data_IF_768159347906
#
_entry.id   IF_768159347906
#
_cell.length_a   1.000
_cell.length_b   1.000
_cell.length_c   1.000
_cell.angle_alpha   90.00
_cell.angle_beta   90.00
_cell.angle_gamma   90.00
#
_symmetry.space_group_name_H-M   'P 1'
#
loop_
_entity.id
_entity.type
_entity.pdbx_description
1 polymer ?
#
# COMPACT_ATOMS: atom_id res chain seq x y z
N UNK A 1 14.64 8.59 22.39
CA UNK A 1 14.79 7.07 22.43
C UNK A 1 13.77 6.57 22.05
N UNK A 2 13.39 6.57 20.44
CA UNK A 2 12.40 5.69 20.07
C UNK A 2 12.58 3.96 20.30
N UNK A 3 11.14 3.80 20.84
CA UNK A 3 11.39 1.91 21.31
C UNK A 3 10.94 1.37 19.77
N UNK A 4 12.06 0.97 19.44
CA UNK A 4 11.41 0.08 18.16
C UNK A 4 10.34 -1.16 18.26
N UNK A 5 9.66 -0.52 17.66
CA UNK A 5 8.35 -1.59 17.56
C UNK A 5 8.24 -2.98 16.92
N UNK A 6 8.41 -4.13 17.71
CA UNK A 6 8.33 -5.30 17.63
C UNK A 6 7.15 -5.03 15.97
N UNK A 7 7.67 -5.92 14.90
CA UNK A 7 6.38 -6.77 13.87
C UNK A 7 5.74 -7.59 14.87
N UNK A 8 4.38 -7.59 14.08
CA UNK A 8 3.70 -8.62 15.22
C UNK A 8 2.41 -8.75 13.82
N UNK A 9 2.61 -9.95 14.12
CA UNK A 9 1.21 -10.58 13.50
C UNK A 9 0.43 -10.03 14.11
N UNK A 10 -0.59 -9.03 13.49
CA UNK A 10 -1.95 -7.96 14.10
C UNK A 10 -3.02 -8.84 14.52
N UNK A 11 -3.20 -9.41 15.46
CA UNK A 11 -4.25 -9.70 16.46
C UNK A 11 -5.32 -8.72 16.10
N UNK A 12 -6.37 -8.68 15.24
CA UNK A 12 -7.04 -8.14 14.77
C UNK A 12 -8.44 -8.18 16.01
N UNK A 13 -8.20 -7.49 17.05
CA UNK A 13 -9.18 -7.16 18.09
C UNK A 13 -10.94 -6.90 17.46
N UNK A 14 -11.75 -8.16 17.41
CA UNK A 14 -12.96 -7.73 16.96
C UNK A 14 -13.43 -7.41 18.44
N UNK A 15 -14.43 -5.97 17.78
CA UNK A 15 -15.24 -5.29 19.35
C UNK A 15 -16.47 -6.49 19.37
N UNK A 16 -16.58 -6.84 21.41
CA UNK A 16 -17.54 -8.39 21.33
C UNK A 16 -18.67 -8.08 21.05
N UNK A 17 -19.39 -9.34 20.41
CA UNK A 17 -20.81 -9.20 19.72
C UNK A 17 -20.72 -8.87 18.23
N UNK A 18 -19.32 -8.98 17.61
CA UNK A 18 -19.18 -8.81 16.06
C UNK A 18 -18.68 -9.49 15.37
N UNK A 19 -18.91 -10.11 14.51
CA UNK A 19 -18.50 -10.79 13.24
C UNK A 19 -17.27 -10.56 12.11
N UNK A 20 -17.59 -9.12 12.63
CA UNK A 20 -15.78 -8.34 11.52
C UNK A 20 -15.56 -7.12 12.79
N UNK A 21 -14.64 -6.53 12.40
CA UNK A 21 -13.59 -5.09 12.36
C UNK A 21 -14.15 -4.11 11.48
N UNK A 22 -14.68 -2.78 11.96
CA UNK A 22 -14.80 -1.58 11.20
C UNK A 22 -14.31 -0.77 11.94
N UNK A 23 -13.25 -0.26 11.38
CA UNK A 23 -12.10 0.79 12.33
C UNK A 23 -11.59 2.14 11.65
N UNK A 24 -11.80 3.03 12.34
CA UNK A 24 -11.48 4.47 11.27
C UNK A 24 -10.23 5.25 12.01
N UNK A 25 -8.98 5.44 11.38
CA UNK A 25 -7.45 5.60 11.83
C UNK A 25 -8.05 6.46 11.08
N UNK A 26 -7.04 8.12 12.45
CA UNK A 26 -6.89 9.34 12.44
C UNK A 26 -5.90 9.28 12.90
N UNK A 27 -4.73 9.14 12.03
CA UNK A 27 -3.18 9.12 12.38
C UNK A 27 -2.40 10.60 11.90
N UNK A 28 -1.26 10.62 12.65
CA UNK A 28 -0.40 11.77 12.23
C UNK A 28 0.24 11.37 11.15
N UNK A 29 0.76 9.93 10.86
CA UNK A 29 1.21 9.32 9.68
C UNK A 29 1.20 7.86 10.17
N UNK A 30 0.68 6.69 8.64
CA UNK A 30 0.45 5.78 8.34
C UNK A 30 2.08 5.55 8.77
N UNK A 31 2.48 4.44 9.84
CA UNK A 31 3.64 3.81 10.08
C UNK A 31 3.53 2.65 10.64
N UNK A 32 2.41 1.21 10.27
CA UNK A 32 2.67 0.33 10.03
C UNK A 32 3.73 -0.59 10.07
N UNK A 33 3.76 -1.10 10.92
CA UNK A 33 4.92 -2.40 10.52
C UNK A 33 4.73 -3.41 9.11
N UNK A 34 5.22 -3.84 8.45
CA UNK A 34 4.76 -5.05 7.28
C UNK A 34 4.27 -6.23 8.36
N UNK A 35 3.09 -6.24 7.78
CA UNK A 35 2.29 -6.78 8.80
C UNK A 35 1.59 -8.11 8.05
N UNK A 36 0.67 -9.02 7.94
CA UNK A 36 -0.32 -9.84 7.88
C UNK A 36 -1.24 -10.26 9.26
N UNK A 37 -2.30 -10.77 9.03
CA UNK A 37 -3.60 -11.48 9.57
C UNK A 37 -4.40 -12.25 8.75
N UNK A 38 -5.06 -13.32 9.31
CA UNK A 38 -5.89 -14.35 9.09
C UNK A 38 -7.07 -13.51 8.45
N UNK A 39 -8.02 -12.36 8.16
CA UNK A 39 -8.83 -11.73 8.00
C UNK A 39 -8.60 -11.11 6.40
N UNK A 40 -9.49 -11.15 5.52
CA UNK A 40 -9.83 -10.12 4.40
C UNK A 40 -9.14 -9.13 5.43
N UNK A 41 -9.30 -8.16 4.54
CA UNK A 41 -8.84 -6.12 5.05
C UNK A 41 -9.52 -5.45 3.42
N UNK A 42 -10.19 -4.87 3.60
CA UNK A 42 -10.82 -3.62 2.66
C UNK A 42 -10.12 -2.38 3.33
N UNK A 43 -9.78 -1.69 2.90
CA UNK A 43 -8.95 -0.37 2.84
C UNK A 43 -9.39 0.64 2.17
N UNK A 44 -9.60 1.81 2.62
CA UNK A 44 -9.84 3.27 1.98
C UNK A 44 -9.15 3.79 3.22
N UNK A 45 -8.14 4.66 1.77
CA UNK A 45 -7.49 5.93 2.38
C UNK A 45 -8.12 6.87 2.06
N UNK A 46 -8.28 7.88 2.88
CA UNK A 46 -9.52 9.43 3.26
C UNK A 46 -8.67 10.19 3.19
N UNK A 47 -7.30 10.19 3.83
CA UNK A 47 -6.45 11.59 3.77
C UNK A 47 -5.34 10.79 3.78
N UNK A 48 -4.29 12.06 3.53
CA UNK A 48 -2.96 11.69 3.47
C UNK A 48 -1.98 10.58 2.18
N UNK A 49 -1.14 10.96 2.34
CA UNK A 49 -0.15 10.24 0.93
C UNK A 49 1.06 9.70 1.55
N UNK A 50 1.42 8.43 0.50
CA UNK A 50 2.67 7.97 0.85
C UNK A 50 3.02 6.51 0.07
N UNK A 51 3.48 5.69 0.28
CA UNK A 51 3.46 3.89 -0.07
C UNK A 51 2.52 2.97 0.33
N UNK A 52 2.58 2.31 -0.23
CA UNK A 52 1.62 1.31 -0.24
C UNK A 52 2.41 -0.41 -0.59
N UNK A 53 2.43 -0.77 0.59
CA UNK A 53 3.07 -2.59 -0.03
C UNK A 53 2.28 -3.12 0.27
N UNK A 54 2.19 -4.36 -0.46
CA UNK A 54 1.05 -5.68 -0.96
C UNK A 54 1.82 -6.47 -1.36
N UNK A 55 2.28 -7.53 -0.77
CA UNK A 55 3.31 -8.79 -1.41
C UNK A 55 4.48 -8.06 -1.45
N UNK A 56 4.83 -8.26 -2.95
CA UNK A 56 5.87 -7.89 -3.95
C UNK A 56 5.81 -6.15 -4.54
N UNK A 57 4.30 -5.84 -4.43
CA UNK A 57 4.15 -4.36 -5.21
C UNK A 57 4.27 -3.48 -4.30
N UNK A 58 4.78 -2.16 -4.79
CA UNK A 58 5.50 -1.17 -4.20
C UNK A 58 4.74 0.54 -5.12
N UNK A 59 3.96 0.70 -5.01
CA UNK A 59 3.47 1.93 -5.10
C UNK A 59 3.04 3.51 -4.14
N UNK A 60 2.30 4.54 -5.16
CA UNK A 60 1.88 5.34 -4.09
C UNK A 60 0.64 5.27 -3.58
N UNK A 61 0.41 6.14 -2.63
CA UNK A 61 -1.25 6.07 -2.58
C UNK A 61 -1.45 7.23 -1.97
N UNK A 62 -3.09 7.29 -2.50
CA UNK A 62 -3.49 8.92 -2.06
C UNK A 62 -4.80 9.12 -1.73
N UNK A 63 -5.78 9.99 -1.15
CA UNK A 63 -6.93 10.01 -0.89
C UNK A 63 -7.85 9.19 -2.03
N UNK A 64 -8.55 8.15 -1.43
CA UNK A 64 -9.19 7.32 -2.64
C UNK A 64 -8.70 5.99 -3.12
N UNK A 65 -7.46 5.70 -2.42
CA UNK A 65 -6.99 4.48 -3.02
C UNK A 65 -7.86 3.24 -1.89
N UNK A 66 -8.32 2.60 -2.71
CA UNK A 66 -9.18 1.29 -2.10
C UNK A 66 -8.70 0.22 -2.91
N UNK A 67 -8.63 -0.92 -1.40
CA UNK A 67 -7.84 -1.67 -1.71
C UNK A 67 -8.39 -3.17 -0.75
N UNK A 68 -8.48 -4.36 -1.41
CA UNK A 68 -8.80 -5.46 -0.93
C UNK A 68 -7.89 -6.56 -1.10
N UNK A 69 -7.52 -7.29 0.46
CA UNK A 69 -6.65 -7.85 0.75
C UNK A 69 -6.70 -9.16 1.19
N UNK A 70 -6.47 -10.43 0.82
CA UNK A 70 -6.74 -11.70 1.23
C UNK A 70 -6.46 -11.60 2.55
N UNK A 71 -6.43 -13.00 3.64
CA UNK A 71 -6.08 -13.61 4.59
C UNK A 71 -4.03 -13.54 4.41
N UNK A 72 -3.56 -13.60 4.98
CA UNK A 72 -1.98 -13.73 5.37
C UNK A 72 -0.95 -13.02 3.66
N UNK A 73 -1.94 -12.39 3.40
CA UNK A 73 -1.05 -11.00 2.59
C UNK A 73 -0.38 -9.95 3.25
N UNK A 74 0.91 -9.74 3.16
CA UNK A 74 1.73 -9.26 3.75
C UNK A 74 1.65 -7.83 3.30
N UNK A 75 1.44 -6.76 4.21
CA UNK A 75 0.87 -5.51 3.75
C UNK A 75 1.66 -4.23 4.66
N UNK A 76 1.74 -2.98 3.95
CA UNK A 76 1.78 -1.78 5.08
C UNK A 76 1.69 -0.88 4.61
N UNK A 77 1.06 0.42 4.50
CA UNK A 77 1.17 1.67 4.19
C UNK A 77 2.15 2.60 5.28
N UNK A 78 2.74 3.45 4.27
CA UNK A 78 3.79 4.66 5.09
C UNK A 78 3.75 5.65 4.45
N UNK A 79 3.70 6.53 5.20
CA UNK A 79 4.03 7.91 5.25
C UNK A 79 4.59 8.41 5.16
N UNK A 80 5.52 9.07 3.61
CA UNK A 80 6.74 9.28 3.76
C UNK A 80 6.94 11.14 4.42
N UNK A 81 5.86 11.77 4.65
CA UNK A 81 6.05 13.06 5.53
C UNK A 81 4.79 13.09 6.53
N UNK A 82 5.98 12.76 7.76
CA UNK A 82 4.45 13.68 8.60
C UNK A 82 4.16 14.66 8.18
N UNK A 83 3.30 15.61 7.95
CA UNK A 83 2.30 15.77 7.71
C UNK A 83 2.60 17.79 7.61
N UNK A 84 3.29 18.07 6.72
CA UNK A 84 4.41 19.44 6.56
C UNK A 84 3.63 20.64 6.65
N UNK A 85 2.34 20.53 6.60
CA UNK A 85 1.26 21.47 7.37
C UNK A 85 0.33 20.67 8.23
N UNK A 86 0.44 19.76 9.34
CA UNK A 86 -0.65 19.27 10.04
C UNK A 86 -1.60 18.48 9.18
N UNK A 87 -1.19 18.23 8.18
CA UNK A 87 -2.34 17.19 7.47
C UNK A 87 -1.92 15.70 8.14
N UNK A 88 -2.97 14.92 8.16
CA UNK A 88 -3.42 13.68 8.84
C UNK A 88 -3.51 12.31 8.47
N UNK A 89 -2.96 11.77 8.35
CA UNK A 89 -3.50 9.99 7.59
C UNK A 89 -4.87 9.91 8.28
N UNK A 90 -5.69 9.09 7.04
CA UNK A 90 -6.84 8.99 7.51
C UNK A 90 -7.36 7.83 6.96
N UNK A 91 -8.01 6.77 7.60
CA UNK A 91 -8.19 5.35 6.31
C UNK A 91 -9.57 5.25 6.96
N UNK A 92 -10.49 3.95 6.50
CA UNK A 92 -11.64 3.06 6.79
C UNK A 92 -11.04 1.69 6.55
N UNK A 93 -11.33 0.78 7.33
CA UNK A 93 -10.44 -0.33 7.35
C UNK A 93 -11.42 -1.84 7.57
N UNK A 94 -11.87 -2.66 7.45
CA UNK A 94 -12.52 -3.37 7.44
C UNK A 94 -11.75 -4.57 7.44
N UNK A 95 -11.98 -5.76 8.45
CA UNK A 95 -11.43 -7.16 8.29
C UNK A 95 -12.15 -7.78 8.59
N UNK A 96 -12.77 -9.06 8.45
CA UNK A 96 -13.49 -10.18 8.28
C UNK A 96 -12.71 -11.56 8.31
N UNK A 97 -12.93 -12.25 9.08
CA UNK A 97 -12.55 -13.56 8.52
C UNK A 97 -13.35 -14.40 7.20
N UNK A 98 -12.84 -15.21 6.81
CA UNK A 98 -13.59 -15.82 5.50
C UNK A 98 -15.02 -16.49 6.20
N UNK A 99 -15.13 -17.08 7.14
CA UNK A 99 -16.44 -17.59 7.59
C UNK A 99 -16.91 -16.48 8.36
N UNK A 100 -17.10 -15.23 8.17
CA UNK A 100 -17.64 -14.48 9.37
C UNK A 100 -18.98 -14.41 9.64
N UNK A 101 -19.71 -14.44 8.12
CA UNK A 101 -20.95 -14.71 8.00
C UNK A 101 -21.93 -16.46 8.54
N UNK A 102 -21.06 -17.04 9.09
CA UNK A 102 -21.01 -18.52 9.41
C UNK A 102 -20.88 -19.50 7.73
N UNK A 103 -21.63 -21.01 8.32
CA UNK A 103 -20.69 -21.71 7.28
C UNK A 103 -21.92 -22.11 6.46
N UNK A 104 -21.29 -22.03 4.69
CA UNK A 104 -22.16 -21.96 3.40
C UNK A 104 -22.54 -20.55 3.10
N UNK A 105 -22.54 -19.61 3.96
CA UNK A 105 -23.15 -18.13 3.19
C UNK A 105 -22.74 -18.07 2.07
N UNK A 106 -21.38 -18.00 2.08
CA UNK A 106 -20.28 -17.82 0.85
C UNK A 106 -20.48 -18.45 -0.65
N UNK A 107 -21.11 -19.99 0.29
CA UNK A 107 -21.62 -20.94 -1.10
C UNK A 107 -22.72 -20.17 -1.71
N UNK A 108 -23.86 -19.67 -1.43
CA UNK A 108 -24.81 -18.99 -2.03
C UNK A 108 -24.70 -18.56 -3.47
N UNK A 109 -25.70 -19.13 -4.74
CA UNK A 109 -25.47 -18.66 -5.76
C UNK A 109 -25.40 -17.36 -5.60
N UNK A 110 -26.45 -16.30 -5.34
CA UNK A 110 -26.48 -15.00 -5.26
C UNK A 110 -24.90 -14.41 -4.85
N UNK A 111 -24.16 -15.08 -4.20
CA UNK A 111 -22.50 -15.00 -3.97
C UNK A 111 -21.47 -15.56 -5.07
N UNK A 112 -21.49 -15.44 -5.89
CA UNK A 112 -20.90 -16.87 -6.59
C UNK A 112 -19.40 -15.62 -7.05
N UNK A 113 -19.90 -14.28 -7.57
CA UNK A 113 -19.08 -12.82 -7.72
C UNK A 113 -18.48 -12.79 -6.42
N UNK A 114 -18.93 -12.44 -5.63
CA UNK A 114 -18.51 -12.10 -4.36
C UNK A 114 -16.93 -13.38 -3.81
N UNK A 115 -17.49 -14.24 -4.45
CA UNK A 115 -16.77 -15.50 -3.70
C UNK A 115 -15.67 -15.56 -4.67
N UNK A 116 -15.61 -15.57 -5.69
CA UNK A 116 -14.69 -14.94 -7.07
C UNK A 116 -14.12 -13.33 -6.76
N UNK A 117 -14.69 -12.54 -6.40
CA UNK A 117 -13.51 -11.41 -6.13
C UNK A 117 -12.53 -12.14 -4.80
N UNK A 118 -13.14 -12.35 -3.49
CA UNK A 118 -12.59 -12.86 -2.36
C UNK A 118 -11.38 -13.98 -2.45
N UNK A 119 -11.73 -14.94 -3.93
CA UNK A 119 -10.26 -15.52 -4.49
C UNK A 119 -9.38 -15.09 -5.15
N UNK A 120 -9.42 -13.65 -5.83
CA UNK A 120 -8.64 -13.41 -6.70
C UNK A 120 -7.92 -12.27 -5.09
N UNK A 121 -8.58 -12.10 -4.33
CA UNK A 121 -7.53 -11.27 -3.31
C UNK A 121 -6.65 -11.64 -3.19
N UNK A 122 -6.26 -12.81 -3.14
CA UNK A 122 -4.95 -13.22 -3.14
C UNK A 122 -3.69 -12.78 -3.34
N UNK A 123 -3.54 -11.73 -4.24
CA UNK A 123 -2.95 -11.14 -4.95
C UNK A 123 -2.46 -9.76 -4.75
N UNK A 124 -4.21 -9.06 -3.63
CA UNK A 124 -4.08 -8.07 -3.37
C UNK A 124 -4.60 -7.19 -4.69
N UNK A 125 -6.34 -6.31 -4.34
CA UNK A 125 -6.71 -6.22 -5.47
C UNK A 125 -7.00 -4.45 -5.09
N UNK A 126 -6.79 -3.64 -6.37
CA UNK A 126 -6.73 -2.10 -6.18
C UNK A 126 -7.66 -2.02 -6.97
N UNK A 127 -9.37 -1.16 -6.60
CA UNK A 127 -9.83 -0.55 -7.60
C UNK A 127 -9.70 0.80 -8.18
N UNK A 128 -10.16 1.25 -9.13
CA UNK A 128 -10.29 2.39 -9.44
C UNK A 128 -11.25 2.96 -10.24
N UNK A 129 -11.04 4.12 -10.84
CA UNK A 129 -12.82 4.74 -11.54
C UNK A 129 -13.83 4.86 -10.91
N UNK A 130 -15.09 4.05 -11.65
CA UNK A 130 -16.08 4.70 -11.10
C UNK A 130 -17.09 3.50 -10.11
N UNK A 131 -15.47 2.10 -10.06
CA UNK A 131 -16.02 1.40 -9.09
C UNK A 131 -15.08 1.48 -7.55
N UNK A 132 -14.37 2.15 -7.64
CA UNK A 132 -13.27 2.56 -6.44
C UNK A 132 -14.53 4.05 -6.10
N UNK A 133 -15.29 4.56 -6.89
CA UNK A 133 -15.95 5.89 -6.05
C UNK A 133 -17.03 5.36 -5.62
N UNK A 134 -17.81 4.40 -5.83
CA UNK A 134 -19.49 3.86 -5.30
C UNK A 134 -18.74 2.85 -4.15
N UNK A 135 -17.45 2.52 -3.85
CA UNK A 135 -17.20 1.53 -3.42
C UNK A 135 -16.64 2.47 -1.81
N UNK A 136 -15.91 3.80 -2.34
CA UNK A 136 -15.91 4.25 -1.15
C UNK A 136 -16.75 4.91 -0.27
N UNK A 137 -17.91 5.74 -1.01
CA UNK A 137 -19.35 6.28 -0.99
C UNK A 137 -19.82 5.02 -0.09
N UNK A 138 -20.00 4.09 -0.49
CA UNK A 138 -20.70 2.98 0.44
C UNK A 138 -19.96 2.89 1.92
N UNK A 139 -18.80 2.75 1.90
CA UNK A 139 -17.95 2.86 3.49
C UNK A 139 -17.78 3.86 4.07
N UNK A 140 -17.77 5.37 3.49
CA UNK A 140 -17.52 6.38 4.10
C UNK A 140 -19.39 6.54 4.77
N UNK A 141 -20.05 6.29 4.07
CA UNK A 141 -21.46 6.90 4.35
C UNK A 141 -22.35 5.60 5.18
N UNK A 142 -21.83 4.60 5.51
CA UNK A 142 -21.60 3.36 6.26
C UNK A 142 -20.74 3.36 7.58
N UNK A 143 -20.18 4.08 7.86
CA UNK A 143 -18.69 4.23 8.81
C UNK A 143 -19.84 4.41 10.09
N UNK A 144 -20.43 5.58 10.45
CA UNK A 144 -21.44 5.85 11.64
C UNK A 144 -22.37 5.46 11.41
N UNK A 145 -23.13 4.32 10.95
CA UNK A 145 -24.10 3.42 10.97
C UNK A 145 -24.29 2.45 12.42
N UNK A 146 -25.09 1.93 12.29
CA UNK A 146 -25.63 0.81 13.63
C UNK A 146 -24.53 -0.53 13.04
N UNK A 147 -24.25 -1.51 13.98
CA UNK A 147 -23.55 -2.97 13.71
C UNK A 147 -24.59 -3.36 12.34
N UNK A 148 -25.58 -3.55 12.27
CA UNK A 148 -26.20 -3.83 10.96
C UNK A 148 -26.07 -3.07 10.15
N UNK A 149 -25.84 -2.05 9.95
CA UNK A 149 -25.71 -0.63 8.88
C UNK A 149 -24.26 -0.63 8.42
N UNK A 150 -23.46 -1.20 9.16
CA UNK A 150 -22.07 -1.47 8.78
C UNK A 150 -21.71 -2.72 7.88
N UNK A 151 -22.50 -3.74 8.44
CA UNK A 151 -22.56 -5.31 7.90
C UNK A 151 -23.22 -5.42 6.80
N UNK A 152 -24.12 -4.92 6.18
CA UNK A 152 -25.50 -4.93 4.95
C UNK A 152 -24.18 -3.55 4.17
N UNK A 153 -23.74 -2.57 4.61
CA UNK A 153 -22.65 -1.49 3.83
C UNK A 153 -21.55 -2.35 3.31
N UNK A 154 -21.27 -3.45 3.74
CA UNK A 154 -19.96 -4.40 3.88
C UNK A 154 -19.80 -5.39 2.64
N UNK A 155 -21.31 -6.05 2.27
CA UNK A 155 -21.64 -6.50 1.56
C UNK A 155 -22.30 -5.57 0.19
N UNK A 156 -22.87 -4.90 0.35
CA UNK A 156 -22.99 -3.96 -0.44
C UNK A 156 -22.15 -3.51 -1.08
N UNK A 157 -20.45 -2.80 -0.45
CA UNK A 157 -19.09 -2.70 -1.28
C UNK A 157 -19.07 -3.94 -1.79
N UNK A 158 -18.83 -5.08 -1.10
CA UNK A 158 -18.44 -6.08 -2.09
C UNK A 158 -19.15 -6.85 -2.63
N UNK A 159 -20.49 -6.50 -3.15
CA UNK A 159 -21.49 -6.89 -4.43
C UNK A 159 -20.98 -5.82 -5.43
N UNK A 160 -20.61 -4.55 -5.74
CA UNK A 160 -20.25 -3.46 -6.27
C UNK A 160 -18.63 -3.67 -6.62
N UNK A 161 -17.76 -3.72 -6.01
CA UNK A 161 -16.58 -4.15 -6.20
C UNK A 161 -16.21 -5.93 -7.07
N UNK A 162 -17.25 -6.65 -6.78
CA UNK A 162 -17.14 -8.13 -7.59
C UNK A 162 -17.51 -7.88 -8.78
N UNK A 163 -18.24 -6.77 -9.28
CA UNK A 163 -18.34 -6.60 -10.71
C UNK A 163 -17.19 -5.76 -11.34
N UNK A 164 -16.27 -5.39 -10.74
CA UNK A 164 -16.16 -4.27 -11.36
C UNK A 164 -14.75 -4.95 -12.29
N UNK A 165 -14.90 -3.55 -13.90
CA UNK A 165 -13.98 -3.97 -14.51
C UNK A 165 -12.73 -3.30 -14.45
N UNK A 166 -12.63 -2.48 -13.91
CA UNK A 166 -11.62 -1.69 -13.26
C UNK A 166 -10.67 -1.71 -12.00
N UNK A 167 -10.31 -2.82 -12.43
CA UNK A 167 -9.33 -3.93 -10.88
C UNK A 167 -7.95 -4.06 -11.37
N UNK A 168 -7.26 -3.71 -10.69
CA UNK A 168 -5.42 -3.95 -10.48
C UNK A 168 -5.27 -5.33 -9.74
N UNK A 169 -4.23 -6.34 -10.28
CA UNK A 169 -4.17 -6.93 -9.52
C UNK A 169 -2.62 -6.67 -8.72
N UNK A 170 -2.28 -6.38 -7.53
CA UNK A 170 -1.02 -5.99 -6.69
C UNK A 170 0.10 -7.08 -7.23
N UNK A 171 0.38 -7.90 -6.51
CA UNK A 171 1.38 -8.92 -6.14
C UNK A 171 1.27 -9.25 -7.58
N UNK A 172 2.69 -9.86 -7.98
CA UNK A 172 2.93 -10.54 -8.78
C UNK A 172 2.41 -12.25 -8.73
N UNK A 173 2.18 -12.93 -9.98
CA UNK A 173 1.62 -14.70 -9.60
C UNK A 173 2.71 -15.33 -9.04
N UNK A 174 2.30 -16.38 -8.28
CA UNK A 174 3.17 -16.82 -7.40
C UNK A 174 4.08 -15.96 -6.48
N UNK A 175 3.47 -15.25 -5.79
CA UNK A 175 4.41 -14.27 -4.50
C UNK A 175 3.68 -15.74 -3.58
N UNK A 176 4.73 -16.61 -3.05
CA UNK A 176 4.24 -16.89 -1.38
C UNK A 176 5.54 -16.57 -0.72
N UNK A 177 5.12 -15.88 0.54
CA UNK A 177 6.00 -15.31 1.50
C UNK A 177 6.10 -16.58 2.44
N UNK A 178 7.48 -17.17 2.83
CA UNK A 178 7.39 -17.86 4.25
C UNK A 178 7.19 -16.71 5.25
N UNK A 179 5.75 -16.95 5.92
CA UNK A 179 5.52 -16.25 7.03
C UNK A 179 5.47 -16.86 8.15
N UNK A 180 6.88 -16.19 9.23
CA UNK A 180 7.13 -16.68 10.28
C UNK A 180 7.66 -15.37 11.18
N UNK A 181 7.35 -15.45 12.77
CA UNK A 181 7.04 -14.35 13.58
C UNK A 181 8.88 -13.91 13.35
N UNK A 182 9.52 -14.63 13.25
CA UNK A 182 11.38 -14.54 13.40
C UNK A 182 11.36 -13.81 12.49
N UNK A 183 11.26 -14.17 10.96
CA UNK A 183 11.06 -13.74 9.67
C UNK A 183 10.66 -12.31 9.43
N UNK A 184 9.12 -11.87 9.72
CA UNK A 184 8.79 -10.42 9.97
C UNK A 184 9.87 -9.45 10.83
N UNK A 185 9.76 -9.97 12.18
CA UNK A 185 10.73 -8.82 12.83
C UNK A 185 11.83 -8.40 12.27
N UNK A 186 12.99 -9.37 11.48
CA UNK A 186 13.70 -9.55 11.27
C UNK A 186 13.58 -8.47 9.61
N UNK A 187 12.30 -8.81 8.76
CA UNK A 187 12.21 -7.81 7.78
C UNK A 187 11.82 -6.28 8.11
N UNK A 188 11.06 -6.32 9.17
CA UNK A 188 10.80 -5.17 9.60
C UNK A 188 12.05 -4.18 10.06
N UNK A 189 13.10 -4.34 10.96
CA UNK A 189 14.28 -4.35 11.23
C UNK A 189 15.03 -3.44 9.89
N UNK A 190 14.98 -4.66 8.72
CA UNK A 190 15.41 -3.99 7.31
C UNK A 190 14.93 -2.89 6.91
N UNK A 191 13.77 -3.08 7.14
CA UNK A 191 13.17 -1.58 5.99
C UNK A 191 12.96 -0.47 6.91
N UNK A 192 13.15 -0.53 8.12
CA UNK A 192 13.19 0.33 9.15
C UNK A 192 14.40 1.15 8.50
N UNK A 193 15.70 0.51 8.69
CA UNK A 193 16.79 0.98 8.65
C UNK A 193 16.66 1.79 6.62
N UNK A 194 16.81 0.68 5.92
CA UNK A 194 16.18 1.17 4.66
C UNK A 194 15.30 2.32 4.38
N UNK A 195 13.99 2.46 5.10
CA UNK A 195 13.80 4.05 5.31
C UNK A 195 14.76 5.10 5.57
N UNK A 196 15.44 4.63 6.58
CA UNK A 196 15.96 5.84 7.72
C UNK A 196 17.12 6.75 6.55
N UNK A 197 18.16 5.36 5.75
CA UNK A 197 19.28 5.59 4.84
C UNK A 197 18.72 5.66 3.78
N UNK A 198 17.58 6.11 3.20
CA UNK A 198 17.10 6.08 1.57
C UNK A 198 17.95 7.05 0.72
N UNK A 199 18.24 7.94 1.74
CA UNK A 199 18.48 9.65 1.37
C UNK A 199 20.34 9.22 0.49
N UNK A 200 20.85 8.16 1.29
CA UNK A 200 22.48 8.57 1.52
C UNK A 200 22.55 6.77 0.73
N UNK A 201 24.01 6.73 0.38
CA UNK A 201 24.48 5.26 0.04
C UNK A 201 24.25 4.62 0.13
N UNK A 202 23.15 3.82 -0.21
CA UNK A 202 22.41 2.75 0.78
C UNK A 202 23.27 1.46 0.10
N UNK A 203 24.24 0.31 0.72
CA UNK A 203 24.76 -0.97 0.02
C UNK A 203 24.33 -1.88 0.63
N UNK A 204 24.32 -3.28 -0.23
CA UNK A 204 23.42 -4.38 0.45
C UNK A 204 24.42 -4.91 1.69
N UNK A 205 25.79 -4.39 1.40
CA UNK A 205 26.89 -4.88 2.45
C UNK A 205 26.52 -4.29 3.66
N UNK A 206 26.10 -3.01 3.93
CA UNK A 206 25.57 -2.41 5.19
C UNK A 206 24.62 -3.05 6.22
N UNK A 207 23.49 -2.70 4.55
CA UNK A 207 22.12 -4.01 5.55
C UNK A 207 22.29 -5.15 5.92
N UNK A 208 23.33 -5.55 5.06
CA UNK A 208 23.48 -7.25 5.47
C UNK A 208 24.21 -7.15 6.68
N UNK A 209 25.10 -6.81 6.95
CA UNK A 209 26.02 -6.11 8.46
C UNK A 209 25.02 -5.99 9.68
N UNK A 210 24.12 -4.61 9.46
CA UNK A 210 22.80 -4.51 10.30
C UNK A 210 22.19 -5.35 10.76
N UNK A 211 21.82 -6.28 9.58
CA UNK A 211 20.63 -7.54 9.83
C UNK A 211 21.92 -8.32 10.46
N UNK A 212 23.16 -8.37 10.93
CA UNK A 212 23.67 -9.41 10.80
C UNK A 212 23.94 -10.58 10.71
N UNK A 213 23.68 -10.49 9.37
CA UNK A 213 23.83 -11.37 8.06
C UNK A 213 25.11 -11.56 7.10
N UNK A 214 25.57 -12.30 6.37
CA UNK A 214 26.70 -12.27 5.49
C UNK A 214 25.62 -11.75 4.09
N UNK A 215 26.48 -10.33 3.25
CA UNK A 215 25.71 -10.32 1.87
C UNK A 215 25.23 -11.56 1.08
N UNK A 216 25.84 -12.42 0.70
CA UNK A 216 25.28 -13.40 0.24
C UNK A 216 23.75 -14.28 0.95
N UNK A 217 23.42 -14.02 2.08
CA UNK A 217 22.91 -14.82 3.23
C UNK A 217 21.31 -13.94 2.88
N UNK A 218 21.90 -12.42 3.32
CA UNK A 218 20.80 -11.57 3.39
C UNK A 218 20.28 -11.16 2.15
N UNK A 219 21.26 -11.24 0.98
CA UNK A 219 20.47 -10.90 -0.75
C UNK A 219 19.31 -12.17 -1.25
N UNK A 220 19.48 -13.74 -0.24
CA UNK A 220 19.12 -15.07 -0.44
C UNK A 220 17.46 -14.62 0.69
N UNK A 221 17.75 -13.78 1.49
CA UNK A 221 16.74 -13.87 2.24
C UNK A 221 15.93 -12.71 1.87
N UNK A 222 16.27 -11.82 1.62
CA UNK A 222 15.23 -10.11 1.32
C UNK A 222 14.94 -10.76 0.19
N UNK A 223 15.01 -11.46 -0.91
CA UNK A 223 14.35 -12.12 -2.38
C UNK A 223 13.42 -13.11 -1.85
N UNK A 224 13.37 -13.88 -0.65
CA UNK A 224 12.58 -14.26 -0.93
C UNK A 224 11.45 -14.05 -0.06
N UNK A 225 11.84 -13.53 1.37
CA UNK A 225 10.66 -12.56 1.94
C UNK A 225 10.04 -11.73 0.74
N UNK A 226 10.63 -10.50 0.48
CA UNK A 226 10.37 -9.27 -0.30
C UNK A 226 9.98 -9.26 -2.11
N UNK A 227 9.98 -10.83 -2.72
CA UNK A 227 9.90 -11.24 -3.51
C UNK A 227 10.92 -10.67 -5.13
N UNK A 228 11.64 -9.78 -4.35
CA UNK A 228 12.64 -8.94 -5.46
C UNK A 228 13.53 -8.69 -4.69
N UNK A 229 15.01 -8.47 -5.75
CA UNK A 229 16.26 -8.15 -4.65
C UNK A 229 16.01 -6.42 -4.47
N UNK A 230 17.18 -6.62 -3.36
CA UNK A 230 17.67 -5.69 -2.54
C UNK A 230 17.91 -4.04 -3.21
N UNK A 231 18.42 -4.42 -4.74
CA UNK A 231 18.94 -3.38 -5.60
C UNK A 231 17.07 -2.55 -6.08
N UNK A 232 16.58 -3.44 -6.37
CA UNK A 232 15.41 -3.24 -7.54
C UNK A 232 14.36 -2.50 -6.44
N UNK A 233 14.32 -2.81 -5.52
CA UNK A 233 13.64 -2.45 -3.71
C UNK A 233 13.92 -1.15 -4.12
N UNK A 234 14.87 -0.93 -3.51
CA UNK A 234 16.03 0.20 -3.01
C UNK A 234 15.40 1.41 -4.50
N UNK A 235 15.88 0.98 -6.04
CA UNK A 235 15.43 1.75 -6.51
C UNK A 235 14.00 2.02 -6.87
N UNK A 236 12.77 1.48 -6.36
CA UNK A 236 11.54 1.56 -6.65
C UNK A 236 11.11 2.52 -5.73
N UNK A 237 11.85 2.01 -4.47
CA UNK A 237 11.77 3.58 -3.62
C UNK A 237 11.95 4.80 -3.35
N UNK A 238 13.44 5.03 -3.89
CA UNK A 238 13.99 6.20 -5.01
C UNK A 238 13.55 6.64 -5.94
N UNK A 239 12.49 5.99 -6.64
CA UNK A 239 11.99 6.96 -8.03
C UNK A 239 10.73 7.18 -7.67
N UNK A 240 10.00 6.53 -6.33
CA UNK A 240 8.33 6.77 -5.82
C UNK A 240 9.12 7.94 -5.41
N UNK A 241 9.42 8.62 -4.76
CA UNK A 241 10.05 9.80 -4.32
C UNK A 241 10.25 10.61 -5.37
N UNK A 242 11.39 10.20 -5.94
CA UNK A 242 11.44 11.48 -6.91
C UNK A 242 9.95 11.38 -8.02
N UNK A 243 9.44 10.25 -7.75
CA UNK A 243 7.84 11.16 -8.49
C UNK A 243 7.41 12.41 -7.60
N UNK A 244 6.95 12.01 -6.64
CA UNK A 244 6.22 12.82 -6.27
C UNK A 244 7.01 14.16 -5.55
N UNK A 245 8.27 14.46 -5.70
CA UNK A 245 9.22 15.39 -5.79
C UNK A 245 8.84 16.33 -7.05
N UNK A 246 8.68 15.59 -8.06
CA UNK A 246 8.58 16.00 -9.47
C UNK A 246 6.81 16.82 -9.46
N UNK A 247 6.18 16.12 -8.82
CA UNK A 247 4.89 16.74 -9.05
C UNK A 247 4.63 17.95 -8.01
N UNK A 248 5.04 18.18 -7.06
CA UNK A 248 5.13 18.58 -5.77
C UNK A 248 6.16 19.96 -6.16
N UNK A 249 6.98 20.10 -6.71
CA UNK A 249 8.10 21.47 -6.66
C UNK A 249 8.47 21.21 -8.94
N UNK A 250 8.91 22.45 -8.91
CA UNK A 250 9.37 22.76 -10.38
C UNK A 250 11.15 22.40 -10.19
N UNK A 251 11.75 22.17 -8.94
CA UNK A 251 12.87 21.77 -9.28
C UNK A 251 14.14 20.98 -10.00
N UNK A 252 14.90 21.38 -10.79
CA UNK A 252 16.19 20.98 -11.51
C UNK A 252 15.72 19.51 -11.33
N UNK A 253 15.74 18.57 -12.26
CA UNK A 253 15.76 16.96 -12.44
C UNK A 253 16.92 16.87 -12.02
N UNK A 254 17.96 16.90 -11.88
CA UNK A 254 19.43 16.44 -10.88
C UNK A 254 19.22 17.02 -9.82
N UNK A 255 18.83 17.84 -9.27
CA UNK A 255 18.33 17.85 -7.63
C UNK A 255 17.52 17.02 -7.20
N UNK A 256 16.59 16.62 -7.93
CA UNK A 256 15.37 15.82 -7.33
C UNK A 256 15.68 14.52 -7.44
N UNK A 257 16.69 13.77 -8.52
CA UNK A 257 17.92 12.35 -8.26
C UNK A 257 18.81 12.16 -7.22
N UNK A 258 19.33 13.87 -7.24
CA UNK A 258 20.50 13.60 -5.49
C UNK A 258 19.03 13.65 -4.22
N UNK A 259 18.30 14.53 -4.30
CA UNK A 259 17.60 14.43 -2.95
C UNK A 259 16.50 12.73 -3.00
N UNK A 260 16.54 12.13 -3.70
CA UNK A 260 16.02 10.86 -3.74
C UNK A 260 17.26 9.47 -3.13
N UNK A 261 18.34 9.55 -3.27
CA UNK A 261 18.80 8.97 -2.91
C UNK A 261 19.84 8.43 -4.29
N UNK A 262 19.59 8.79 -5.34
CA UNK A 262 20.75 8.47 -6.47
C UNK A 262 21.99 9.50 -6.27
N UNK A 263 23.19 9.03 -6.83
CA UNK A 263 24.27 9.53 -6.73
C UNK A 263 24.93 9.73 -8.15
N UNK A 264 24.49 9.52 -9.38
CA UNK A 264 24.57 9.34 -10.36
C UNK A 264 22.76 10.00 -11.03
N UNK A 265 22.69 10.63 -12.33
CA UNK A 265 21.83 10.93 -12.72
C UNK A 265 21.14 10.51 -14.08
N UNK A 266 22.44 9.45 -14.70
CA UNK A 266 22.42 8.65 -15.97
C UNK A 266 21.46 7.62 -15.53
N UNK A 267 21.91 6.81 -14.19
CA UNK A 267 21.26 5.53 -13.84
C UNK A 267 20.16 6.08 -12.57
N UNK A 268 19.77 7.12 -12.29
CA UNK A 268 18.39 8.39 -12.09
C UNK A 268 17.28 7.85 -13.41
N UNK A 269 17.62 8.37 -14.29
CA UNK A 269 17.02 8.50 -15.68
C UNK A 269 16.60 7.29 -16.74
N UNK A 270 17.58 6.35 -16.19
CA UNK A 270 17.38 4.92 -16.87
C UNK A 270 16.35 4.16 -16.38
N UNK A 271 17.00 3.87 -14.52
CA UNK A 271 15.73 3.17 -13.59
C UNK A 271 14.47 4.41 -13.71
N UNK A 272 14.37 5.22 -13.46
CA UNK A 272 12.80 5.96 -13.38
C UNK A 272 11.99 5.70 -14.84
N UNK A 273 13.40 5.82 -15.87
CA UNK A 273 12.65 5.17 -17.04
C UNK A 273 11.85 3.58 -16.94
N UNK A 274 12.79 2.65 -17.10
CA UNK A 274 12.53 1.54 -17.08
C UNK A 274 10.93 1.68 -16.49
N UNK A 275 11.02 2.03 -14.61
CA UNK A 275 10.07 1.96 -13.77
C UNK A 275 8.55 2.55 -14.12
N UNK A 276 8.71 3.31 -15.08
CA UNK A 276 7.78 4.77 -15.33
C UNK A 276 7.45 4.70 -16.71
N UNK A 277 7.74 4.07 -17.04
CA UNK A 277 8.01 4.23 -19.02
C UNK A 277 8.30 5.39 -19.53
N UNK A 278 8.21 6.33 -19.18
CA UNK A 278 8.89 7.56 -19.60
C UNK A 278 9.74 8.50 -18.96
N UNK A 279 10.29 9.57 -19.53
CA UNK A 279 11.62 10.16 -18.26
C UNK A 279 10.78 11.14 -17.54
N UNK A 280 11.80 11.47 -16.35
CA UNK A 280 11.66 11.86 -14.96
C UNK A 280 10.51 13.52 -15.57
N UNK A 281 11.35 14.36 -16.76
CA UNK A 281 10.81 15.67 -17.56
C UNK A 281 9.52 14.99 -18.12
N UNK A 282 9.25 14.25 -19.10
CA UNK A 282 8.11 13.69 -19.72
C UNK A 282 7.16 13.68 -18.68
N UNK A 283 7.01 12.77 -17.42
CA UNK A 283 6.14 11.99 -15.98
C UNK A 283 5.42 13.80 -15.55
N UNK A 284 6.80 14.86 -15.41
CA UNK A 284 6.21 16.16 -14.90
C UNK A 284 5.19 17.06 -15.92
N UNK A 285 5.69 16.83 -17.32
CA UNK A 285 4.57 17.28 -18.33
C UNK A 285 3.46 17.05 -18.44
N UNK A 286 3.81 15.75 -18.30
CA UNK A 286 2.14 15.18 -18.28
C UNK A 286 1.53 15.48 -16.99
N UNK A 287 1.25 14.95 -16.04
CA UNK A 287 1.07 15.69 -14.96
C UNK A 287 0.36 17.10 -14.94
N UNK A 288 1.71 17.71 -14.70
CA UNK A 288 1.27 19.28 -15.12
C UNK A 288 0.03 19.88 -15.88
N UNK A 289 0.12 19.31 -17.38
CA UNK A 289 -1.34 18.95 -18.06
C UNK A 289 -2.59 18.29 -17.33
N UNK A 290 -2.48 17.46 -16.63
CA UNK A 290 -3.69 17.17 -16.10
C UNK A 290 -4.50 17.70 -15.06
N UNK A 291 -3.42 18.30 -13.94
CA UNK A 291 -3.36 19.24 -13.03
C UNK A 291 -4.38 20.99 -13.46
N UNK A 292 -4.00 21.23 -14.68
CA UNK A 292 -4.53 22.50 -15.34
C UNK A 292 -5.87 22.45 -16.17
N UNK A 293 -5.87 21.22 -16.29
CA UNK A 293 -7.15 20.71 -17.13
C UNK A 293 -8.68 20.57 -15.97
N UNK A 294 -7.75 19.84 -15.41
CA UNK A 294 -8.98 20.23 -13.55
C UNK A 294 -9.37 21.58 -13.14
N UNK A 295 -8.43 22.28 -12.99
CA UNK A 295 -9.09 23.49 -12.37
C UNK A 295 -9.49 24.58 -13.57
N UNK A 296 -9.15 24.28 -14.59
CA UNK A 296 -10.50 25.07 -15.87
C UNK A 296 -11.65 24.33 -15.74
N UNK A 297 -11.84 23.53 -15.67
CA UNK A 297 -13.16 22.43 -15.12
C UNK A 297 -14.20 23.09 -14.34
N UNK A 298 -13.26 23.26 -13.21
CA UNK A 298 -14.03 23.46 -11.67
C UNK A 298 -14.22 25.26 -11.80
N UNK A 299 -13.58 25.86 -12.89
CA UNK A 299 -13.93 27.01 -13.11
C UNK A 299 -15.13 27.72 -14.17
N UNK A 300 -15.35 26.83 -14.35
CA UNK A 300 -16.34 26.62 -15.88
C UNK A 300 -17.88 26.14 -15.07
N UNK A 301 -18.15 26.12 -14.03
CA UNK A 301 -18.92 25.55 -13.28
C UNK A 301 -19.76 26.62 -11.91
#
# INVERSE_FOLDING_TARGET
MHRLRKASYEKVETTPGRSFAFREFDLPAFDSPWHFHPEFELTLVTSGSGRRFVGDHIAEYGPGDLVLLAPDLPHFWHTETSGKNGERSRSLVVQFLPGFLGAGFLELPELDSVKGLLANASRGLRFTGRTQQRGSEILIRRATRSPQGQLLGLLDALDVLSRSPDVEMLSTEGFAPTLDMRTEERINRCQTYIFENLNEPLRLEDVAAHMSMSPSAFSRYFKRVIGKNFSQFVNELRVGKACRILLESDRPIADIAYQSGFNNLSNFNRRFKDLRGVSPRQFRDLHQIEIGQVDRKDRLQ
#
